data_IF_705417240256
#
_entry.id   IF_705417240256
#
_cell.length_a   1.000
_cell.length_b   1.000
_cell.length_c   1.000
_cell.angle_alpha   90.00
_cell.angle_beta   90.00
_cell.angle_gamma   90.00
#
_symmetry.space_group_name_H-M   'P 1'
#
loop_
_entity.id
_entity.type
_entity.pdbx_description
1 polymer ?
#
# COMPACT_ATOMS: atom_id res chain seq x y z
N UNK A 1 -18.02 23.98 -2.57
CA UNK A 1 -17.16 23.62 -1.23
C UNK A 1 -16.10 22.37 -1.86
N UNK A 2 -14.86 22.82 -1.43
CA UNK A 2 -13.85 21.88 -1.32
C UNK A 2 -13.85 20.51 -0.67
N UNK A 3 -13.84 19.40 -1.27
CA UNK A 3 -13.60 18.32 -0.39
C UNK A 3 -12.31 17.94 0.14
N UNK A 4 -12.68 17.48 1.47
CA UNK A 4 -11.54 17.24 2.55
C UNK A 4 -10.80 16.42 1.78
N UNK A 5 -11.36 15.04 2.06
CA UNK A 5 -11.09 13.81 1.26
C UNK A 5 -11.21 13.01 0.02
N UNK A 6 -10.83 12.38 -0.97
CA UNK A 6 -11.48 11.75 -2.28
C UNK A 6 -11.08 10.10 -1.48
N UNK A 7 -12.05 9.08 -1.56
CA UNK A 7 -11.75 7.79 -1.38
C UNK A 7 -11.62 7.39 -2.93
N UNK A 8 -10.84 6.69 -3.28
CA UNK A 8 -11.00 6.09 -4.89
C UNK A 8 -10.98 4.28 -4.31
N UNK A 9 -11.94 3.80 -5.01
CA UNK A 9 -12.75 2.42 -4.78
C UNK A 9 -12.18 1.56 -6.07
N UNK A 10 -11.07 0.93 -6.30
CA UNK A 10 -11.00 0.00 -7.60
C UNK A 10 -12.39 -1.23 -7.61
N UNK A 11 -12.71 -1.23 -8.03
CA UNK A 11 -13.97 -2.27 -8.07
C UNK A 11 -13.77 -2.64 -9.67
N UNK A 12 -14.07 -4.53 -9.38
CA UNK A 12 -13.74 -5.48 -10.25
C UNK A 12 -14.18 -7.08 -10.30
N UNK A 13 -15.26 -6.99 -10.54
CA UNK A 13 -16.62 -8.38 -10.57
C UNK A 13 -16.55 -8.15 -9.01
N UNK A 14 -16.71 -6.73 -8.58
CA UNK A 14 -17.07 -6.69 -6.83
C UNK A 14 -18.05 -6.21 -6.02
N UNK A 15 -19.64 -6.86 -7.16
CA UNK A 15 -20.99 -7.19 -6.64
C UNK A 15 -21.24 -6.96 -5.41
N UNK A 16 -20.58 -8.26 -4.79
CA UNK A 16 -20.61 -9.44 -3.74
C UNK A 16 -20.15 -8.68 -2.47
N UNK A 17 -19.31 -7.62 -2.71
CA UNK A 17 -18.63 -6.78 -1.16
C UNK A 17 -18.96 -5.55 -1.28
N UNK A 18 -18.54 -4.55 -2.46
CA UNK A 18 -18.46 -3.09 -2.88
C UNK A 18 -19.45 -2.58 -1.63
N UNK A 19 -21.04 -3.02 -2.02
CA UNK A 19 -21.94 -2.34 -0.92
C UNK A 19 -21.54 -2.02 0.59
N UNK A 20 -20.80 -2.81 1.04
CA UNK A 20 -20.56 -2.59 2.80
C UNK A 20 -19.42 -1.67 2.61
N UNK A 21 -18.46 -1.58 1.78
CA UNK A 21 -17.01 -0.33 1.85
C UNK A 21 -17.72 0.82 1.27
N UNK A 22 -18.85 1.11 0.20
CA UNK A 22 -19.66 2.29 -0.11
C UNK A 22 -20.20 2.57 0.95
N UNK A 23 -21.10 2.02 1.76
CA UNK A 23 -21.70 2.52 2.90
C UNK A 23 -21.37 2.92 4.20
N UNK A 24 -20.07 2.40 4.55
CA UNK A 24 -19.15 2.95 5.61
C UNK A 24 -18.46 4.42 4.82
N UNK A 25 -18.41 4.37 3.75
CA UNK A 25 -17.37 5.53 3.11
C UNK A 25 -18.72 6.83 3.42
N UNK A 26 -20.08 6.50 2.94
CA UNK A 26 -20.87 7.65 3.23
C UNK A 26 -20.86 8.00 4.27
N UNK A 27 -20.43 7.54 5.33
CA UNK A 27 -20.78 7.82 6.58
C UNK A 27 -19.68 9.52 6.86
N UNK A 28 -19.02 9.88 5.89
CA UNK A 28 -18.19 11.27 5.89
C UNK A 28 -18.87 12.03 5.19
N UNK A 29 -20.60 11.56 4.91
CA UNK A 29 -20.76 12.67 3.73
C UNK A 29 -20.18 14.08 3.51
N UNK A 30 -20.98 14.86 3.04
CA UNK A 30 -20.22 16.02 2.18
C UNK A 30 -19.29 16.50 2.06
N UNK A 31 -18.23 16.67 2.76
CA UNK A 31 -16.79 16.66 3.14
C UNK A 31 -16.06 15.58 2.53
N UNK A 32 -16.42 14.50 1.47
CA UNK A 32 -15.86 13.72 1.58
C UNK A 32 -16.67 13.61 -0.37
N UNK A 33 -15.82 12.74 -1.21
CA UNK A 33 -15.87 12.26 -2.51
C UNK A 33 -15.40 10.68 -2.47
N UNK A 34 -16.25 10.18 -2.67
CA UNK A 34 -15.77 8.88 -3.18
C UNK A 34 -15.85 8.38 -4.78
N UNK A 35 -14.79 8.19 -5.21
CA UNK A 35 -14.41 7.57 -6.60
C UNK A 35 -14.41 6.36 -6.93
N UNK A 36 -15.87 5.83 -7.57
CA UNK A 36 -16.11 4.15 -7.66
C UNK A 36 -15.54 3.72 -9.16
N UNK A 37 -14.38 3.35 -9.41
CA UNK A 37 -13.80 3.39 -10.41
C UNK A 37 -13.79 1.75 -11.02
N UNK A 38 -15.02 1.59 -12.08
CA UNK A 38 -15.23 -0.18 -12.26
C UNK A 38 -14.16 -0.38 -13.41
N UNK A 39 -13.23 -0.99 -13.32
CA UNK A 39 -12.10 -1.67 -14.25
C UNK A 39 -12.97 -2.63 -15.43
N UNK A 40 -13.69 -2.25 -16.22
CA UNK A 40 -14.14 -3.24 -16.97
C UNK A 40 -15.08 -4.04 -16.80
N UNK A 41 -15.89 -4.16 -15.97
CA UNK A 41 -16.39 -5.80 -14.74
C UNK A 41 -17.50 -5.88 -15.88
N UNK A 42 -17.05 -7.61 -16.27
CA UNK A 42 -18.17 -8.26 -16.90
C UNK A 42 -18.74 -8.96 -16.41
N UNK A 43 -18.34 -9.67 -15.38
CA UNK A 43 -18.95 -11.04 -14.71
C UNK A 43 -20.22 -10.62 -13.71
N UNK A 44 -20.84 -9.31 -13.21
CA UNK A 44 -21.56 -9.39 -12.40
C UNK A 44 -22.25 -7.97 -12.55
N UNK A 45 -23.24 -7.53 -11.31
CA UNK A 45 -23.51 -6.48 -11.32
C UNK A 45 -22.77 -5.15 -10.78
N UNK A 46 -21.33 -4.57 -10.98
CA UNK A 46 -20.49 -3.78 -10.00
C UNK A 46 -20.75 -2.43 -11.10
N UNK A 47 -20.95 -2.58 -12.44
CA UNK A 47 -20.95 -1.15 -13.11
C UNK A 47 -22.35 -1.03 -12.78
N UNK A 48 -23.59 -1.47 -12.51
CA UNK A 48 -24.85 -1.26 -12.33
C UNK A 48 -24.75 -0.62 -10.78
N UNK A 49 -24.36 -1.23 -9.93
CA UNK A 49 -24.01 -0.66 -8.56
C UNK A 49 -22.95 0.42 -8.61
N UNK A 50 -22.35 1.05 -9.20
CA UNK A 50 -21.51 2.15 -9.35
C UNK A 50 -22.35 3.24 -9.84
N UNK A 51 -23.26 2.89 -10.56
CA UNK A 51 -24.05 3.82 -11.34
C UNK A 51 -25.31 4.41 -10.45
N UNK A 52 -26.17 3.40 -9.67
CA UNK A 52 -26.72 3.39 -8.96
C UNK A 52 -26.69 4.48 -7.67
N UNK A 53 -25.08 4.19 -7.26
CA UNK A 53 -24.59 4.75 -6.04
C UNK A 53 -24.41 6.71 -6.50
N UNK A 54 -23.89 6.37 -7.42
CA UNK A 54 -23.70 8.01 -8.41
C UNK A 54 -24.55 8.35 -8.57
N UNK A 55 -26.04 8.14 -8.91
CA UNK A 55 -27.54 8.80 -9.04
C UNK A 55 -28.03 8.88 -7.72
N UNK A 56 -28.25 8.06 -6.39
CA UNK A 56 -28.30 8.54 -5.34
C UNK A 56 -27.84 9.20 -4.76
N UNK A 57 -26.37 9.50 -4.93
CA UNK A 57 -25.42 10.61 -4.12
C UNK A 57 -25.05 11.70 -5.13
N UNK A 58 -25.25 12.34 -5.47
CA UNK A 58 -24.44 12.87 -6.76
C UNK A 58 -23.64 13.94 -6.62
N UNK A 59 -23.73 14.31 -5.48
CA UNK A 59 -23.12 14.95 -4.71
C UNK A 59 -21.31 14.50 -3.84
N UNK A 60 -21.83 13.23 -3.68
CA UNK A 60 -20.82 12.54 -2.86
C UNK A 60 -19.96 11.25 -3.90
N UNK A 61 -20.88 10.46 -4.74
CA UNK A 61 -20.78 9.50 -5.29
C UNK A 61 -19.98 10.14 -6.97
N UNK A 62 -19.14 9.84 -7.36
CA UNK A 62 -18.91 9.32 -9.10
C UNK A 62 -18.35 8.13 -8.98
N UNK A 63 -19.32 7.89 -10.32
CA UNK A 63 -18.84 6.65 -11.03
C UNK A 63 -17.98 6.92 -12.36
N UNK A 64 -16.95 5.56 -12.40
CA UNK A 64 -15.64 5.92 -13.53
C UNK A 64 -15.82 4.49 -14.10
N UNK A 65 -15.91 4.41 -15.65
CA UNK A 65 -15.82 3.08 -15.86
C UNK A 65 -15.24 3.17 -17.17
N UNK A 66 -13.97 1.94 -17.20
CA UNK A 66 -12.67 1.94 -17.89
C UNK A 66 -12.60 0.61 -18.52
N UNK A 67 -11.82 0.13 -19.40
CA UNK A 67 -11.58 -0.64 -20.16
C UNK A 67 -10.56 -1.39 -18.68
N UNK A 68 -10.95 -2.62 -18.73
CA UNK A 68 -9.65 -3.58 -17.85
C UNK A 68 -8.01 -2.93 -17.38
N UNK A 69 -7.55 -2.67 -16.41
CA UNK A 69 -6.08 -1.99 -16.43
C UNK A 69 -5.58 -2.80 -15.29
N UNK A 70 -6.68 -3.29 -14.62
CA UNK A 70 -5.89 -3.29 -13.26
C UNK A 70 -5.88 -2.87 -11.98
N UNK A 71 -6.04 -3.23 -11.01
CA UNK A 71 -5.92 -2.27 -9.51
C UNK A 71 -4.94 -0.74 -9.54
N UNK A 72 -3.81 -0.86 -10.23
CA UNK A 72 -2.84 -0.12 -10.54
C UNK A 72 -3.40 1.13 -11.08
N UNK A 73 -4.24 0.80 -12.60
CA UNK A 73 -5.00 1.66 -13.38
C UNK A 73 -6.07 1.92 -12.56
N UNK A 74 -6.76 1.19 -11.95
CA UNK A 74 -8.20 1.68 -10.92
C UNK A 74 -7.42 2.70 -9.85
N UNK A 75 -6.21 2.69 -9.47
CA UNK A 75 -5.46 3.77 -8.39
C UNK A 75 -5.29 4.71 -9.10
N UNK A 76 -4.63 4.89 -10.35
CA UNK A 76 -4.51 6.00 -11.05
C UNK A 76 -5.76 6.72 -11.55
N UNK A 77 -6.91 6.34 -11.99
CA UNK A 77 -8.13 7.00 -12.47
C UNK A 77 -8.81 7.60 -10.71
N UNK A 78 -8.36 7.04 -9.49
CA UNK A 78 -8.78 7.87 -8.45
C UNK A 78 -8.36 8.83 -8.67
N UNK A 79 -6.88 8.72 -8.75
CA UNK A 79 -6.03 9.85 -8.52
C UNK A 79 -6.17 10.83 -9.16
N UNK A 80 -6.61 10.88 -10.40
CA UNK A 80 -6.89 11.53 -11.96
C UNK A 80 -8.12 12.34 -11.52
N UNK A 81 -9.08 11.81 -11.16
CA UNK A 81 -10.51 12.42 -10.68
C UNK A 81 -10.36 12.49 -9.34
N UNK A 82 -9.62 12.28 -8.52
CA UNK A 82 -10.03 12.96 -6.95
C UNK A 82 -9.59 15.26 -7.12
N UNK A 83 -10.56 15.17 -5.90
CA UNK A 83 -11.00 16.68 -6.29
C UNK A 83 -10.22 17.42 -4.47
N UNK A 84 -10.50 16.27 -4.03
CA UNK A 84 -10.89 16.29 -2.42
C UNK A 84 -9.21 16.90 -2.34
N UNK A 85 -8.49 17.31 -0.91
CA UNK A 85 -7.47 17.30 -0.69
C UNK A 85 -6.66 16.35 0.11
N UNK A 86 -7.32 15.46 0.66
CA UNK A 86 -6.65 14.25 1.14
C UNK A 86 -7.24 13.32 0.22
N UNK A 87 -6.77 12.25 -0.05
CA UNK A 87 -6.46 11.11 -0.72
C UNK A 87 -6.13 9.83 -0.36
N UNK A 88 -7.21 9.02 -0.64
CA UNK A 88 -6.97 7.68 0.37
C UNK A 88 -7.83 6.93 -0.84
N UNK A 89 -6.56 5.60 -1.44
CA UNK A 89 -7.29 4.22 -1.50
C UNK A 89 -7.85 3.39 -0.40
N UNK A 90 -8.89 2.76 -0.61
CA UNK A 90 -10.20 1.45 0.15
C UNK A 90 -10.35 0.77 -1.15
N UNK A 91 -9.79 -0.74 -1.05
CA UNK A 91 -10.33 -1.71 -1.54
C UNK A 91 -12.02 -2.24 -1.63
N UNK A 92 -12.57 -2.70 -2.60
CA UNK A 92 -13.71 -2.70 -2.45
C UNK A 92 -14.25 -3.70 -1.83
N UNK A 93 -13.36 -5.14 -1.41
CA UNK A 93 -13.50 -5.59 -0.26
C UNK A 93 -13.36 -5.46 1.46
N UNK A 94 -13.02 -4.02 1.44
CA UNK A 94 -12.52 -3.80 2.53
C UNK A 94 -13.21 -2.28 2.80
N UNK A 95 -13.24 -2.15 4.46
CA UNK A 95 -14.25 -1.12 4.99
C UNK A 95 -13.12 -0.13 5.96
N UNK A 96 -13.74 0.88 6.26
CA UNK A 96 -13.57 2.03 7.54
C UNK A 96 -14.21 2.01 8.21
N UNK A 97 -13.54 1.66 9.25
CA UNK A 97 -14.41 2.24 10.85
C UNK A 97 -14.97 3.37 10.98
N UNK A 98 -16.35 3.54 10.82
CA UNK A 98 -17.10 4.87 10.94
C UNK A 98 -17.16 5.88 12.17
N UNK A 99 -16.49 5.50 12.85
CA UNK A 99 -16.42 6.37 14.21
C UNK A 99 -14.94 6.84 14.38
N UNK A 100 -13.88 5.64 13.53
CA UNK A 100 -12.69 6.49 13.33
C UNK A 100 -12.38 7.03 12.52
N UNK A 101 -13.33 7.21 11.50
CA UNK A 101 -13.25 7.76 10.02
C UNK A 101 -13.59 9.34 10.61
N UNK A 102 -14.89 9.75 11.49
CA UNK A 102 -15.51 11.02 11.98
C UNK A 102 -14.23 11.40 12.78
N UNK A 103 -13.04 10.69 13.88
CA UNK A 103 -12.71 11.22 14.22
C UNK A 103 -11.57 11.65 13.54
N UNK A 104 -11.46 11.16 12.19
CA UNK A 104 -10.03 11.31 11.28
C UNK A 104 -10.27 12.99 10.75
N UNK A 105 -11.60 12.82 10.29
CA UNK A 105 -12.31 13.69 9.78
C UNK A 105 -12.05 14.89 10.23
N UNK A 106 -12.57 14.70 11.72
CA UNK A 106 -12.45 15.95 12.43
C UNK A 106 -11.36 16.67 12.80
N UNK A 107 -10.29 16.12 12.84
CA UNK A 107 -8.89 16.38 13.17
C UNK A 107 -8.25 16.65 11.71
N UNK A 108 -8.45 16.10 11.06
CA UNK A 108 -7.74 17.26 9.25
C UNK A 108 -9.14 18.23 9.51
N UNK A 109 -10.26 18.80 9.28
CA UNK A 109 -10.45 19.74 9.10
C UNK A 109 -9.83 20.81 10.51
N UNK A 110 -9.63 20.11 11.53
CA UNK A 110 -9.11 21.30 12.58
C UNK A 110 -7.48 21.68 12.08
N UNK A 111 -6.83 20.49 11.66
CA UNK A 111 -5.00 21.00 10.76
C UNK A 111 -5.80 22.19 9.76
N UNK A 112 -6.54 21.68 8.68
CA UNK A 112 -6.45 22.39 8.07
C UNK A 112 -6.72 24.18 7.91
N UNK A 113 -7.93 24.42 9.03
CA UNK A 113 -8.29 25.66 9.41
C UNK A 113 -7.08 26.40 10.58
N UNK A 114 -6.00 25.60 10.76
CA UNK A 114 -4.97 25.72 11.57
C UNK A 114 -3.81 26.31 10.66
N UNK A 115 -4.00 25.62 9.42
CA UNK A 115 -2.72 26.10 8.33
C UNK A 115 -1.86 25.57 8.09
N UNK A 116 -2.19 24.33 9.14
CA UNK A 116 -1.14 22.86 9.54
C UNK A 116 -1.62 22.04 8.94
N UNK A 117 -1.88 21.50 7.88
CA UNK A 117 -2.32 20.18 7.04
C UNK A 117 -1.53 19.38 6.76
N UNK A 118 -1.15 18.21 7.20
CA UNK A 118 0.00 17.48 6.96
C UNK A 118 -0.25 17.05 5.57
N UNK A 119 1.29 16.21 4.83
CA UNK A 119 1.08 16.04 4.02
C UNK A 119 0.80 14.45 3.96
N UNK A 120 1.23 13.73 4.89
CA UNK A 120 0.66 12.27 4.94
C UNK A 120 -0.11 12.72 6.67
N UNK A 121 -1.00 11.99 6.44
CA UNK A 121 -1.68 11.40 7.32
C UNK A 121 -1.87 9.88 7.61
N UNK A 122 -1.36 9.18 9.23
CA UNK A 122 -1.06 8.09 9.29
C UNK A 122 -2.38 7.36 10.47
N UNK A 123 -2.71 5.91 10.18
CA UNK A 123 -3.61 5.08 10.88
C UNK A 123 -3.47 4.22 11.07
N UNK A 124 -3.84 3.46 11.99
CA UNK A 124 -3.51 2.16 11.77
C UNK A 124 -4.74 1.05 11.10
N UNK A 125 -4.40 -0.22 10.92
CA UNK A 125 -5.68 -0.98 10.03
C UNK A 125 -5.18 -2.23 10.89
N UNK A 126 -6.41 -3.19 10.46
CA UNK A 126 -6.94 -4.42 10.95
C UNK A 126 -6.81 -5.36 10.02
N UNK A 127 -6.16 -6.28 10.19
CA UNK A 127 -6.58 -7.74 9.57
C UNK A 127 -7.87 -8.21 10.52
N UNK A 128 -8.75 -8.68 9.59
CA UNK A 128 -10.32 -9.27 9.75
C UNK A 128 -10.05 -10.59 9.33
N UNK A 129 -10.49 -11.49 10.17
CA UNK A 129 -10.41 -12.86 9.77
C UNK A 129 -11.79 -13.47 10.36
N UNK A 130 -12.69 -13.23 8.80
CA UNK A 130 -14.27 -13.20 8.94
C UNK A 130 -14.36 -14.73 9.37
N UNK A 131 -13.77 -15.70 8.45
CA UNK A 131 -13.91 -16.81 8.47
C UNK A 131 -14.29 -17.45 10.38
N UNK A 132 -13.11 -16.81 11.31
CA UNK A 132 -13.06 -17.62 12.52
C UNK A 132 -13.43 -16.33 13.54
N UNK A 133 -13.84 -15.32 13.14
CA UNK A 133 -13.88 -14.07 13.68
C UNK A 133 -12.74 -13.75 15.04
N UNK A 134 -11.64 -13.60 14.11
CA UNK A 134 -10.19 -12.90 15.06
C UNK A 134 -10.23 -11.93 14.20
N UNK A 135 -9.05 -10.88 14.87
CA UNK A 135 -8.70 -9.43 13.96
C UNK A 135 -7.51 -9.09 14.82
N UNK A 136 -6.45 -8.44 13.98
CA UNK A 136 -5.04 -8.04 14.33
C UNK A 136 -4.94 -6.78 13.63
N UNK A 137 -4.52 -5.86 14.75
CA UNK A 137 -4.23 -4.49 14.21
C UNK A 137 -2.86 -4.14 14.26
N UNK A 138 -2.84 -3.64 13.30
CA UNK A 138 -1.16 -3.15 13.07
C UNK A 138 -1.07 -1.75 13.47
N UNK A 139 -0.08 -1.43 14.62
CA UNK A 139 -0.48 0.14 14.83
C UNK A 139 0.87 0.55 15.01
N UNK A 140 1.47 1.75 14.74
CA UNK A 140 2.48 2.23 14.39
C UNK A 140 2.81 2.77 15.61
N UNK A 141 2.83 2.36 16.55
CA UNK A 141 3.58 3.86 18.10
C UNK A 141 4.26 3.67 18.79
N UNK A 142 5.09 2.62 17.83
CA UNK A 142 6.59 2.36 18.19
C UNK A 142 7.44 3.29 17.23
N UNK A 143 6.61 3.23 16.07
CA UNK A 143 7.52 4.37 15.34
C UNK A 143 7.16 6.33 15.43
N UNK A 144 6.05 6.36 15.02
CA UNK A 144 5.54 7.37 15.21
C UNK A 144 4.82 8.45 16.43
N UNK A 145 5.16 9.44 16.74
CA UNK A 145 4.64 10.20 17.79
C UNK A 145 3.14 10.36 17.52
N UNK A 146 2.44 10.36 18.37
CA UNK A 146 0.84 10.75 18.61
C UNK A 146 0.16 11.88 18.27
N UNK A 147 -0.45 11.83 17.35
CA UNK A 147 -1.45 13.46 17.84
C UNK A 147 -0.92 14.37 17.89
N UNK A 148 0.37 14.59 16.99
CA UNK A 148 1.05 15.65 16.45
C UNK A 148 1.77 15.73 15.45
N UNK A 149 1.95 16.93 15.35
CA UNK A 149 2.83 17.00 13.64
C UNK A 149 4.15 16.86 13.70
N UNK A 150 4.78 16.10 12.87
CA UNK A 150 6.00 15.64 12.84
C UNK A 150 6.38 15.83 11.69
N UNK A 151 8.34 15.32 11.22
CA UNK A 151 8.66 14.94 10.04
C UNK A 151 9.34 13.78 9.88
N UNK A 152 10.12 13.62 9.21
CA UNK A 152 11.21 12.57 9.36
C UNK A 152 12.23 12.23 10.17
N UNK A 153 12.57 12.96 10.60
CA UNK A 153 13.48 13.60 11.91
C UNK A 153 12.71 12.81 12.96
N UNK A 154 11.87 13.14 13.79
CA UNK A 154 11.15 12.35 14.53
C UNK A 154 10.38 10.88 14.52
N UNK A 155 10.57 10.30 13.18
CA UNK A 155 10.27 9.03 13.26
C UNK A 155 11.17 7.83 14.09
N UNK A 156 10.49 7.10 14.38
CA UNK A 156 11.45 6.14 15.22
C UNK A 156 11.76 4.94 14.11
N UNK A 157 12.67 3.66 14.81
CA UNK A 157 12.53 2.56 14.06
C UNK A 157 11.60 1.58 13.65
N UNK A 158 11.70 1.05 12.70
CA UNK A 158 10.17 0.12 12.28
C UNK A 158 11.25 -1.30 12.53
N UNK A 159 10.23 -2.63 12.82
CA UNK A 159 10.90 -3.63 13.69
C UNK A 159 10.85 -4.16 11.59
N UNK A 160 11.74 -5.18 11.75
CA UNK A 160 11.87 -6.03 10.38
C UNK A 160 10.65 -6.18 9.66
N UNK A 161 9.53 -6.54 10.24
CA UNK A 161 8.48 -6.89 9.48
C UNK A 161 7.46 -5.75 9.47
N UNK A 162 7.71 -4.56 9.98
CA UNK A 162 6.97 -3.45 9.49
C UNK A 162 6.98 -2.78 8.67
N UNK A 163 6.36 -2.39 7.94
CA UNK A 163 6.29 -1.34 7.06
C UNK A 163 5.14 -0.78 6.89
N UNK A 164 4.55 0.17 5.95
CA UNK A 164 3.35 1.23 5.97
C UNK A 164 2.55 0.37 4.50
N UNK A 165 1.74 0.35 4.80
CA UNK A 165 1.24 -0.57 3.59
C UNK A 165 0.02 1.16 3.15
N UNK A 166 -0.59 0.63 2.15
CA UNK A 166 -1.73 1.51 1.78
C UNK A 166 -2.85 1.72 2.66
N UNK A 167 -3.28 0.55 2.83
CA UNK A 167 -4.03 1.05 4.41
C UNK A 167 -4.10 1.96 5.11
N UNK A 168 -2.88 1.82 5.87
CA UNK A 168 -2.65 3.17 7.04
C UNK A 168 -2.55 4.44 6.55
N UNK A 169 -2.32 4.69 5.41
CA UNK A 169 -1.99 5.78 4.53
C UNK A 169 -3.44 6.67 3.76
N UNK A 170 -2.63 8.15 4.28
CA UNK A 170 -4.02 9.29 3.54
C UNK A 170 -3.03 10.25 3.21
N UNK A 171 -2.98 10.58 1.79
CA UNK A 171 -1.68 11.57 1.29
C UNK A 171 -2.47 12.74 0.92
N UNK A 172 -2.03 13.76 1.11
CA UNK A 172 -2.52 14.86 0.58
C UNK A 172 -2.20 14.91 -0.81
N UNK A 173 -3.14 15.52 -1.76
CA UNK A 173 -3.74 14.87 -3.11
C UNK A 173 -2.62 15.67 -3.94
N UNK A 174 -2.18 16.50 -3.45
CA UNK A 174 -1.10 17.22 -4.64
C UNK A 174 0.47 16.85 -4.05
N UNK A 175 0.57 16.05 -2.72
CA UNK A 175 2.03 15.27 -3.30
C UNK A 175 2.34 14.10 -3.69
N UNK A 176 0.77 13.62 -4.27
CA UNK A 176 0.65 12.27 -5.52
C UNK A 176 0.58 13.07 -6.76
N UNK A 177 0.48 14.19 -6.77
CA UNK A 177 0.46 14.50 -8.04
C UNK A 177 1.90 14.81 -8.32
N UNK A 178 2.55 15.75 -7.54
CA UNK A 178 3.86 16.33 -7.71
C UNK A 178 4.99 15.24 -7.90
N UNK A 179 4.63 13.62 -7.03
CA UNK A 179 5.57 12.80 -7.34
C UNK A 179 5.32 12.02 -8.72
N UNK A 180 4.95 12.66 -9.26
CA UNK A 180 4.87 11.83 -11.02
C UNK A 180 4.29 10.54 -10.71
N UNK A 181 3.44 9.96 -9.54
CA UNK A 181 3.48 8.29 -9.84
C UNK A 181 1.95 7.51 -10.60
N UNK A 182 2.58 7.18 -11.57
CA UNK A 182 1.70 6.07 -12.83
C UNK A 182 2.24 4.31 -12.02
N UNK A 183 0.89 4.06 -11.56
CA UNK A 183 1.40 2.80 -11.41
C UNK A 183 0.67 1.93 -12.32
N UNK A 184 1.88 0.49 -12.61
CA UNK A 184 1.86 -0.30 -13.74
C UNK A 184 0.33 -0.90 -14.11
N UNK A 185 -0.19 -1.09 -15.24
CA UNK A 185 -0.96 -1.55 -15.70
C UNK A 185 -1.10 -3.35 -15.40
N UNK A 186 -2.18 -3.93 -15.01
CA UNK A 186 -2.31 -5.11 -14.91
C UNK A 186 -1.25 -6.12 -14.02
N UNK A 187 -0.62 -5.43 -13.31
CA UNK A 187 -0.22 -5.31 -11.96
C UNK A 187 -0.15 -5.10 -10.15
N UNK A 188 0.17 -6.46 -9.93
CA UNK A 188 -0.33 -6.84 -8.33
C UNK A 188 0.53 -6.19 -7.48
N UNK A 189 0.52 -6.12 -6.20
CA UNK A 189 1.79 -5.22 -5.69
C UNK A 189 1.92 -4.19 -5.68
N UNK A 190 0.99 -3.25 -6.61
CA UNK A 190 1.59 -1.60 -7.13
C UNK A 190 1.25 -1.04 -5.99
N UNK A 191 0.09 -1.46 -4.65
CA UNK A 191 0.44 -0.80 -3.61
C UNK A 191 1.23 -0.30 -2.50
N UNK A 192 2.63 -0.95 -3.17
CA UNK A 192 4.13 -1.09 -2.62
C UNK A 192 4.40 0.76 -3.12
N UNK A 193 4.33 0.23 -4.10
CA UNK A 193 4.38 1.69 -4.98
C UNK A 193 4.22 3.03 -4.75
N UNK A 194 2.48 2.55 -4.43
CA UNK A 194 1.93 3.81 -4.25
C UNK A 194 2.43 4.08 -2.76
N UNK A 195 2.75 3.51 -1.71
CA UNK A 195 3.34 4.08 -0.43
C UNK A 195 4.98 4.57 -0.78
N UNK A 196 5.64 3.98 -1.55
CA UNK A 196 7.18 4.18 -1.10
C UNK A 196 7.04 5.41 -2.60
N UNK A 197 7.00 4.91 -3.03
CA UNK A 197 7.24 6.55 -4.58
C UNK A 197 7.26 7.80 -4.18
N UNK A 198 5.85 8.24 -3.13
CA UNK A 198 5.53 9.99 -2.52
C UNK A 198 6.41 9.83 -1.48
N UNK A 199 7.48 9.06 -0.61
CA UNK A 199 7.72 9.39 0.75
C UNK A 199 8.63 10.65 0.47
N UNK A 200 9.52 10.81 -0.59
CA UNK A 200 10.54 11.87 -0.57
C UNK A 200 9.72 13.55 -0.84
N UNK A 201 8.43 13.22 -0.83
CA UNK A 201 7.86 14.55 -1.17
C UNK A 201 6.98 14.80 0.36
N UNK A 202 7.41 13.47 0.90
CA UNK A 202 6.43 13.87 2.18
C UNK A 202 6.95 14.37 3.62
N UNK A 203 7.00 15.99 3.72
CA UNK A 203 7.25 16.87 4.57
C UNK A 203 7.24 17.60 5.82
N UNK A 204 5.76 16.85 6.11
CA UNK A 204 4.91 16.76 7.55
C UNK A 204 4.39 16.03 7.70
N UNK A 205 3.75 14.81 8.69
CA UNK A 205 2.95 13.98 9.32
C UNK A 205 2.19 13.76 10.34
N UNK A 206 1.19 13.18 10.50
CA UNK A 206 0.84 12.97 11.56
C UNK A 206 -0.30 11.55 11.65
N UNK A 207 -0.12 11.27 12.74
CA UNK A 207 -0.25 9.61 13.44
C UNK A 207 -1.61 9.77 14.03
N UNK A 208 -2.10 9.41 14.25
CA UNK A 208 -3.67 8.39 14.53
C UNK A 208 -3.38 7.36 15.06
N UNK A 209 -3.42 7.08 16.65
CA UNK A 209 -3.71 5.77 17.07
C UNK A 209 -5.37 5.44 17.10
N UNK A 210 -6.08 5.04 15.94
CA UNK A 210 -6.74 4.84 15.28
C UNK A 210 -7.01 3.45 14.75
N UNK A 211 -7.72 3.10 14.74
CA UNK A 211 -8.20 1.32 13.57
C UNK A 211 -9.19 1.54 13.00
N UNK A 212 -8.72 2.50 11.74
CA UNK A 212 -9.65 3.32 10.80
C UNK A 212 -9.74 1.73 9.62
N UNK A 213 -8.89 1.36 8.86
CA UNK A 213 -9.04 0.29 8.03
C UNK A 213 -9.25 -0.52 8.09
N UNK A 214 -10.30 -1.91 8.00
CA UNK A 214 -10.53 -3.06 8.33
C UNK A 214 -10.52 -3.63 6.97
N UNK A 215 -9.17 -4.94 6.72
CA UNK A 215 -8.74 -5.35 5.94
C UNK A 215 -9.29 -6.75 5.84
N UNK A 216 -10.37 -7.17 5.30
CA UNK A 216 -10.88 -8.21 4.99
C UNK A 216 -9.79 -9.70 4.68
N UNK A 217 -9.63 -10.58 5.13
CA UNK A 217 -8.83 -11.71 4.85
C UNK A 217 -9.57 -13.05 5.30
N UNK A 218 -9.71 -13.64 4.21
CA UNK A 218 -10.08 -15.46 4.36
C UNK A 218 -10.79 -15.69 3.07
N UNK A 219 -10.74 -15.09 2.24
CA UNK A 219 -11.07 -15.70 0.28
C UNK A 219 -9.66 -15.91 -0.19
N UNK A 220 -10.07 -17.62 -0.79
CA UNK A 220 -9.36 -18.36 -1.52
C UNK A 220 -8.75 -17.39 -2.47
N UNK A 221 -8.77 -16.53 -3.17
CA UNK A 221 -8.63 -16.11 -4.83
C UNK A 221 -8.02 -14.92 -4.56
N UNK A 222 -7.51 -14.61 -3.17
CA UNK A 222 -7.02 -13.26 -2.48
C UNK A 222 -5.42 -13.42 -3.01
N UNK A 223 -4.88 -11.78 -3.06
CA UNK A 223 -3.47 -12.07 -3.91
C UNK A 223 -2.35 -12.54 -2.79
N UNK A 224 -2.80 -12.47 -1.67
CA UNK A 224 -2.14 -12.44 -0.74
C UNK A 224 -1.71 -14.18 -0.37
N UNK A 225 -2.66 -14.60 -1.19
CA UNK A 225 -2.07 -16.58 -0.90
C UNK A 225 -0.71 -17.06 -1.21
N UNK A 226 0.08 -17.14 -0.52
CA UNK A 226 1.81 -18.10 -0.95
C UNK A 226 1.58 -18.74 -2.65
N UNK A 227 0.76 -19.62 -3.19
CA UNK A 227 0.50 -20.36 -3.83
C UNK A 227 -0.04 -19.28 -5.36
N UNK A 228 -0.70 -17.72 -4.72
CA UNK A 228 -0.82 -17.15 -5.99
C UNK A 228 0.03 -16.05 -6.37
N UNK A 229 0.87 -15.88 -4.98
CA UNK A 229 2.02 -14.97 -4.95
C UNK A 229 3.21 -16.09 -5.79
N UNK A 230 3.43 -17.01 -5.90
CA UNK A 230 4.32 -17.60 -6.32
C UNK A 230 4.45 -17.92 -7.44
N UNK A 231 2.90 -17.79 -8.63
CA UNK A 231 2.48 -17.91 -9.68
C UNK A 231 2.68 -16.64 -10.47
N UNK A 232 2.56 -14.91 -9.48
CA UNK A 232 3.21 -14.11 -10.02
C UNK A 232 4.16 -13.02 -9.79
N UNK A 233 5.10 -14.38 -9.23
CA UNK A 233 6.11 -13.50 -9.39
C UNK A 233 7.10 -12.54 -10.04
N UNK A 234 6.90 -13.16 -11.43
CA UNK A 234 7.63 -11.82 -12.03
C UNK A 234 6.33 -10.25 -12.35
N UNK A 235 4.97 -10.47 -11.44
CA UNK A 235 4.46 -8.78 -11.57
C UNK A 235 5.37 -8.32 -10.13
N UNK A 236 5.55 -9.10 -8.91
CA UNK A 236 6.49 -8.89 -7.75
C UNK A 236 7.75 -8.51 -8.83
N UNK A 237 8.14 -8.96 -9.34
CA UNK A 237 9.66 -8.25 -9.73
C UNK A 237 9.77 -6.83 -10.10
N UNK A 238 8.41 -6.52 -10.96
CA UNK A 238 8.08 -5.38 -12.10
C UNK A 238 8.09 -4.81 -10.83
N UNK A 239 6.89 -5.15 -9.51
CA UNK A 239 7.23 -4.07 -8.70
C UNK A 239 8.23 -3.36 -8.28
N UNK A 240 9.28 -4.62 -7.42
CA UNK A 240 11.02 -4.16 -6.73
C UNK A 240 11.65 -3.48 -7.93
N UNK A 241 11.43 -3.82 -9.44
CA UNK A 241 12.46 -2.83 -10.18
C UNK A 241 11.96 -1.66 -10.15
N UNK A 242 10.27 -1.30 -10.49
CA UNK A 242 10.12 0.05 -10.20
C UNK A 242 10.31 0.87 -8.99
N UNK A 243 10.29 -0.04 -7.46
CA UNK A 243 10.82 0.94 -6.80
C UNK A 243 12.71 1.11 -6.33
N UNK A 244 13.06 0.00 -7.29
CA UNK A 244 14.22 0.39 -6.98
C UNK A 244 15.07 1.56 -7.87
N UNK A 245 14.02 1.87 -9.23
CA UNK A 245 14.10 2.89 -10.32
C UNK A 245 13.51 4.16 -9.56
N UNK A 246 12.76 4.29 -8.89
CA UNK A 246 11.71 5.26 -8.89
C UNK A 246 12.90 6.57 -8.05
N UNK A 247 13.31 6.33 -7.44
CA UNK A 247 14.04 7.06 -6.43
C UNK A 247 15.40 6.61 -6.37
N UNK A 248 16.18 7.87 -6.44
CA UNK A 248 17.65 8.62 -6.09
C UNK A 248 17.72 8.28 -4.75
N UNK A 249 18.22 7.02 -3.89
CA UNK A 249 18.21 7.29 -2.65
C UNK A 249 19.65 8.32 -2.10
N UNK A 250 20.66 8.09 -2.92
CA UNK A 250 21.33 9.05 -2.52
C UNK A 250 21.17 10.20 -2.66
N UNK A 251 20.58 10.70 -3.29
CA UNK A 251 19.81 12.24 -3.16
C UNK A 251 19.41 12.35 -1.81
N UNK A 252 18.95 11.18 -0.87
CA UNK A 252 18.75 11.89 0.47
C UNK A 252 19.54 11.55 1.64
N UNK A 253 20.53 11.34 1.09
CA UNK A 253 21.91 11.22 2.34
C UNK A 253 21.56 12.39 3.44
N UNK A 254 20.99 13.30 3.51
CA UNK A 254 21.12 14.64 3.75
C UNK A 254 19.68 13.94 5.03
N UNK A 255 18.55 13.50 4.76
CA UNK A 255 17.42 13.08 5.34
C UNK A 255 17.80 11.02 5.56
N UNK A 256 18.80 10.96 6.55
CA UNK A 256 18.85 10.33 7.46
C UNK A 256 18.03 8.75 7.75
N UNK A 257 16.71 9.64 8.24
CA UNK A 257 15.51 8.92 8.75
C UNK A 257 14.90 8.08 7.99
N UNK A 258 14.88 9.07 6.59
CA UNK A 258 13.33 8.71 5.39
C UNK A 258 14.89 7.67 4.72
N UNK A 259 15.92 7.98 4.08
CA UNK A 259 16.58 7.18 3.60
C UNK A 259 16.69 5.67 4.09
N UNK A 260 16.41 5.87 5.84
CA UNK A 260 16.99 4.32 6.43
C UNK A 260 15.84 3.82 6.15
N UNK A 261 14.41 4.63 6.45
CA UNK A 261 13.05 3.60 5.90
C UNK A 261 13.00 3.25 4.67
N UNK A 262 13.31 4.34 3.75
CA UNK A 262 13.40 3.62 2.29
C UNK A 262 14.22 2.29 1.86
N UNK A 263 15.61 2.27 2.34
CA UNK A 263 16.24 1.24 2.77
C UNK A 263 15.58 -0.44 2.83
N UNK A 264 15.27 0.23 3.93
CA UNK A 264 14.54 -0.81 4.74
C UNK A 264 13.31 -1.49 3.92
N UNK A 265 12.20 -0.80 3.35
CA UNK A 265 11.27 -1.23 2.71
C UNK A 265 11.61 -2.31 1.84
N UNK A 266 12.67 -1.29 0.85
CA UNK A 266 13.41 -1.97 -0.30
C UNK A 266 13.75 -3.31 0.07
N UNK A 267 14.67 -3.49 1.14
CA UNK A 267 14.98 -4.75 1.70
C UNK A 267 14.41 -5.70 1.57
N UNK A 268 12.75 -5.30 2.72
CA UNK A 268 11.63 -6.10 2.25
C UNK A 268 11.51 -6.70 1.16
N UNK A 269 11.18 -5.89 -0.13
CA UNK A 269 10.40 -6.13 -1.25
C UNK A 269 11.34 -6.96 -1.85
N UNK A 270 13.00 -7.06 -1.85
CA UNK A 270 13.92 -7.66 -2.47
C UNK A 270 13.90 -9.25 -1.62
N UNK A 271 13.69 -9.24 0.18
CA UNK A 271 13.78 -10.54 0.36
C UNK A 271 12.30 -11.09 -0.07
N UNK A 272 10.85 -10.57 -0.23
CA UNK A 272 9.53 -11.64 -0.78
C UNK A 272 10.19 -11.67 -2.06
N UNK A 273 10.62 -11.01 -2.90
CA UNK A 273 11.18 -11.35 -4.06
C UNK A 273 11.70 -12.93 -4.22
N UNK A 274 12.89 -12.75 -3.28
CA UNK A 274 13.75 -14.02 -3.37
C UNK A 274 13.27 -14.75 -2.89
N UNK A 275 12.81 -14.94 -1.88
CA UNK A 275 11.57 -16.15 -1.33
C UNK A 275 10.41 -17.10 -1.89
N UNK A 276 10.05 -16.00 -2.59
CA UNK A 276 8.51 -16.46 -4.09
C UNK A 276 9.52 -16.74 -5.19
N UNK A 277 10.81 -16.55 -5.49
CA UNK A 277 11.59 -17.18 -6.23
C UNK A 277 11.99 -18.16 -5.85
N UNK A 278 12.56 -18.76 -4.50
CA UNK A 278 13.14 -19.61 -3.52
C UNK A 278 11.89 -20.97 -3.72
N UNK A 279 10.66 -20.16 -3.49
CA UNK A 279 9.50 -21.41 -2.89
C UNK A 279 9.38 -22.04 -4.14
N UNK A 280 9.28 -21.14 -6.00
CA UNK A 280 8.86 -21.75 -7.06
C UNK A 280 10.43 -23.07 -6.71
N UNK A 281 11.40 -22.75 -6.67
CA UNK A 281 12.67 -23.75 -7.41
C UNK A 281 13.21 -23.78 -8.40
N UNK A 282 12.25 -23.63 -9.53
CA UNK A 282 12.83 -23.99 -10.43
C UNK A 282 13.86 -22.96 -11.30
N UNK A 283 15.02 -23.36 -12.58
CA UNK A 283 15.95 -23.19 -12.78
C UNK A 283 15.88 -22.08 -13.14
N UNK A 284 14.30 -21.79 -14.06
CA UNK A 284 14.04 -19.76 -14.35
C UNK A 284 14.20 -19.31 -13.19
N UNK A 285 13.60 -19.44 -12.38
CA UNK A 285 13.38 -18.50 -10.63
C UNK A 285 14.39 -18.60 -10.76
N UNK A 286 15.53 -19.39 -10.06
CA UNK A 286 16.66 -19.22 -9.80
C UNK A 286 17.38 -18.18 -10.52
N UNK A 287 17.53 -18.03 -12.09
CA UNK A 287 18.06 -17.24 -13.16
C UNK A 287 17.23 -15.48 -12.35
N UNK A 288 15.80 -15.32 -12.22
CA UNK A 288 15.59 -14.58 -12.17
C UNK A 288 15.89 -14.03 -10.91
N UNK A 289 16.24 -15.10 -9.86
CA UNK A 289 16.97 -13.94 -8.48
C UNK A 289 17.91 -13.67 -8.69
N UNK A 290 19.02 -14.20 -9.57
CA UNK A 290 20.45 -13.56 -10.07
C UNK A 290 20.47 -11.93 -10.81
N UNK A 291 18.72 -12.42 -11.47
CA UNK A 291 19.02 -11.08 -12.58
C UNK A 291 18.71 -10.07 -11.82
N UNK A 292 17.78 -10.47 -10.30
CA UNK A 292 16.90 -8.89 -9.83
C UNK A 292 18.20 -8.97 -9.03
N UNK A 293 19.29 -9.51 -8.47
CA UNK A 293 20.33 -8.70 -7.60
C UNK A 293 21.31 -7.77 -8.41
N UNK A 294 21.39 -8.70 -9.62
CA UNK A 294 22.38 -7.68 -10.40
C UNK A 294 21.50 -6.26 -11.09
N UNK A 295 20.01 -6.56 -11.86
CA UNK A 295 19.37 -5.23 -11.27
C UNK A 295 19.89 -4.46 -10.50
N UNK A 296 19.39 -4.43 -9.53
CA UNK A 296 19.80 -3.42 -8.44
C UNK A 296 21.30 -2.89 -7.87
N UNK A 297 22.14 -4.11 -8.23
CA UNK A 297 23.46 -3.73 -8.48
C UNK A 297 24.06 -2.76 -9.67
N UNK A 298 23.22 -2.74 -10.68
CA UNK A 298 23.51 -1.64 -12.31
C UNK A 298 22.68 -0.64 -11.77
N UNK A 299 21.41 -0.36 -11.28
CA UNK A 299 20.68 0.37 -10.75
C UNK A 299 20.83 0.99 -9.72
N UNK A 300 21.86 1.11 -8.94
CA UNK A 300 21.73 1.46 -7.50
C UNK A 300 22.94 2.22 -7.24
N UNK A 301 23.88 2.83 -6.49
CA UNK A 301 24.84 3.24 -6.04
C UNK A 301 25.41 1.71 -5.13
N UNK A 302 27.05 2.07 -4.97
CA UNK A 302 27.45 0.73 -4.29
C UNK A 302 27.58 1.42 -2.71
N UNK A 303 26.92 2.62 -2.27
CA UNK A 303 25.93 2.72 -1.05
C UNK A 303 24.44 1.86 -0.83
N UNK A 304 23.83 1.91 -1.82
CA UNK A 304 22.78 1.56 -1.63
C UNK A 304 22.53 -0.25 -1.76
N UNK A 305 23.49 -0.52 -3.04
CA UNK A 305 23.29 -1.81 -3.00
C UNK A 305 24.16 -2.61 -1.81
N UNK A 306 25.40 -2.01 -1.05
CA UNK A 306 25.58 -2.62 0.23
C UNK A 306 24.78 -2.53 1.71
N UNK A 307 23.81 -1.81 1.49
CA UNK A 307 22.96 -1.39 2.10
C UNK A 307 22.19 -2.19 2.59
N UNK A 308 21.17 -2.55 1.22
CA UNK A 308 20.22 -3.63 0.87
C UNK A 308 20.96 -5.13 1.48
N UNK A 309 22.25 -5.43 0.69
CA UNK A 309 22.69 -6.94 1.04
C UNK A 309 23.24 -6.97 2.58
N UNK A 310 23.33 -5.96 3.51
CA UNK A 310 23.83 -6.06 4.77
C UNK A 310 22.39 -6.27 5.44
N UNK A 311 20.95 -6.16 4.34
CA UNK A 311 19.76 -6.03 5.74
C UNK A 311 19.09 -7.53 5.29
N UNK A 312 17.94 -7.35 5.29
CA UNK A 312 17.24 -8.63 5.38
C UNK A 312 17.26 -9.34 3.86
N UNK A 313 17.38 -8.37 2.92
CA UNK A 313 17.35 -8.82 1.68
C UNK A 313 18.69 -9.66 1.21
N UNK A 314 19.92 -9.21 1.93
CA UNK A 314 21.38 -10.22 2.06
C UNK A 314 20.77 -11.32 2.91
N UNK A 315 19.76 -11.36 4.06
CA UNK A 315 19.94 -12.51 4.06
C UNK A 315 18.87 -13.99 3.31
N UNK A 316 17.95 -13.52 3.13
CA UNK A 316 17.48 -14.36 1.45
C UNK A 316 18.28 -14.47 0.56
N UNK A 317 19.63 -13.62 0.11
CA UNK A 317 20.49 -14.11 -0.81
C UNK A 317 21.85 -14.26 -0.38
N UNK A 318 22.00 -15.03 0.55
CA UNK A 318 23.00 -15.80 0.94
C UNK A 318 23.08 -17.34 0.52
N UNK A 319 24.43 -17.58 0.01
CA UNK A 319 24.74 -18.75 -0.74
C UNK A 319 25.91 -19.29 -0.03
N UNK A 320 25.18 -20.69 -0.16
CA UNK A 320 25.92 -21.95 0.46
C UNK A 320 25.18 -23.01 0.55
N UNK A 321 25.89 -24.00 0.68
CA UNK A 321 25.09 -25.62 0.55
C UNK A 321 24.07 -25.41 0.98
N UNK A 322 22.95 -25.53 0.54
CA UNK A 322 21.45 -25.59 1.12
C UNK A 322 20.66 -24.49 1.69
N UNK A 323 21.52 -23.07 1.22
CA UNK A 323 21.13 -22.33 1.46
C UNK A 323 19.85 -21.62 0.97
N UNK A 324 18.81 -22.48 -0.13
CA UNK A 324 17.37 -22.31 -0.39
C UNK A 324 16.88 -22.37 1.13
N UNK A 325 17.06 -24.18 0.67
CA UNK A 325 16.29 -25.02 2.02
C UNK A 325 16.45 -24.22 3.54
N UNK A 326 17.28 -23.76 3.87
CA UNK A 326 17.41 -23.06 5.41
C UNK A 326 16.68 -21.60 5.24
N UNK A 327 16.71 -20.61 4.17
CA UNK A 327 16.20 -19.61 4.05
C UNK A 327 14.55 -19.89 4.00
N UNK A 328 13.87 -20.79 3.14
CA UNK A 328 12.60 -21.19 2.99
C UNK A 328 12.33 -21.71 4.20
N UNK A 329 13.11 -22.31 4.92
CA UNK A 329 12.24 -23.21 6.13
C UNK A 329 12.24 -21.76 7.57
N UNK A 330 13.39 -21.02 7.32
CA UNK A 330 13.52 -19.79 8.10
C UNK A 330 11.84 -18.85 7.76
N UNK A 331 11.73 -18.44 6.80
CA UNK A 331 10.50 -18.07 6.26
C UNK A 331 8.99 -18.70 6.82
N UNK A 332 9.37 -19.97 6.66
CA UNK A 332 8.19 -20.91 7.25
C UNK A 332 7.62 -20.89 8.71
N UNK A 333 8.97 -20.57 9.68
CA UNK A 333 8.49 -20.33 10.71
C UNK A 333 8.48 -19.10 11.16
N UNK A 334 9.20 -17.57 10.42
CA UNK A 334 8.92 -16.34 10.06
C UNK A 334 7.13 -16.46 10.24
N UNK A 335 6.77 -16.75 9.15
CA UNK A 335 5.24 -16.81 8.98
C UNK A 335 4.16 -17.07 9.94
N UNK A 336 4.73 -18.31 10.76
CA UNK A 336 4.01 -18.94 11.84
C UNK A 336 4.05 -18.06 13.16
N UNK A 337 5.44 -17.71 13.12
CA UNK A 337 5.44 -16.43 14.38
C UNK A 337 4.85 -15.30 14.11
N UNK A 338 4.68 -15.03 12.76
CA UNK A 338 4.41 -13.34 12.51
C UNK A 338 2.48 -13.21 12.19
N UNK A 339 2.46 -14.29 12.12
CA UNK A 339 1.22 -14.76 11.28
C UNK A 339 1.01 -13.75 10.00
N UNK A 340 1.90 -13.63 9.26
CA UNK A 340 1.73 -13.08 8.05
C UNK A 340 0.93 -14.13 6.84
N UNK A 341 0.34 -13.59 5.77
CA UNK A 341 -0.97 -13.77 4.93
C UNK A 341 -0.14 -14.88 4.38
#
# INVERSE_FOLDING_TARGET
>A
MQKLISFAVPCYNSAAYMRHCIETLLSAGEQAEIILVDDGSTKDGTPAICDEYAAKYPTIVKAVHQENGGHGEGVNQGIRNATGLYYKVVDSDDWLDTDALKKVLHRLQTLVARGTAPDLMICNYVYEHVEDGTSHTVRYTNVFPKDRLFDWVHVGHFRPDQNLLMHSVMYRTEVLRQCGMVLPKHTFYVDNIFVYQPLPYVKSMYYMDLDLYRYFIGRADQSVNESVMVKRVDQQLRVTKHMIDCQDLDALKNQKRLRAYMLHYLSIMMAISDIFLLLDGSAEAREKKIQLWQYLKEHTSPSVYRAVRLSLGGITNLHFPKSDTVIVGGYRIARKIFKFN
#
